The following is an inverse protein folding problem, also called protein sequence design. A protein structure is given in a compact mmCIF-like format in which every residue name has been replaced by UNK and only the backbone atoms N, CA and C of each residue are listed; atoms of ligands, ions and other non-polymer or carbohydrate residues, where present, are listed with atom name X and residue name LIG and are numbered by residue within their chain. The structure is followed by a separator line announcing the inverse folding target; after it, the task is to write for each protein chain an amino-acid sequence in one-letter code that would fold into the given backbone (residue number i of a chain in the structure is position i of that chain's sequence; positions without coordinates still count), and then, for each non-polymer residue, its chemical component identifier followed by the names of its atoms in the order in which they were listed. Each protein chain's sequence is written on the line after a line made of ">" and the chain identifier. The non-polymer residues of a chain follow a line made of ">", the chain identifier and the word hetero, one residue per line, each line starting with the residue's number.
data_IF_396106611519
#
_entry.id   IF_396106611519
#
_cell.length_a   1.000
_cell.length_b   1.000
_cell.length_c   1.000
_cell.angle_alpha   90.00
_cell.angle_beta   90.00
_cell.angle_gamma   90.00
#
_symmetry.space_group_name_H-M   'P 1'
#
loop_
_entity.id
_entity.type
_entity.pdbx_description
1 polymer ?
#
# COMPACT_ATOMS: atom_id res chain seq x y z
N UNK A 1 -25.68 -4.28 -21.21
CA UNK A 1 -25.25 -3.45 -20.67
C UNK A 1 -23.83 -3.21 -19.86
N UNK A 2 -23.38 -1.92 -19.90
CA UNK A 2 -21.62 -2.33 -19.66
C UNK A 2 -21.80 -2.66 -17.86
N UNK A 3 -21.01 -3.70 -17.23
CA UNK A 3 -21.19 -3.61 -15.84
C UNK A 3 -20.94 -3.01 -15.60
N UNK A 4 -20.95 -2.54 -13.94
CA UNK A 4 -20.87 -1.14 -13.26
C UNK A 4 -19.33 -1.58 -12.81
N UNK A 5 -18.47 -0.89 -12.45
CA UNK A 5 -17.24 -0.70 -11.77
C UNK A 5 -17.42 -1.73 -10.56
N UNK A 6 -18.18 -1.72 -9.96
CA UNK A 6 -18.84 -2.28 -8.38
C UNK A 6 -19.28 -3.95 -8.38
N UNK A 7 -20.09 -4.21 -9.53
CA UNK A 7 -20.36 -5.14 -9.82
C UNK A 7 -19.56 -6.51 -9.88
N UNK A 8 -18.05 -6.36 -9.91
CA UNK A 8 -17.52 -7.12 -10.30
C UNK A 8 -16.50 -7.46 -9.06
N UNK A 9 -15.68 -8.24 -9.34
CA UNK A 9 -14.86 -8.76 -8.24
C UNK A 9 -14.29 -7.48 -7.50
N UNK A 10 -14.19 -7.06 -6.07
CA UNK A 10 -13.47 -5.84 -5.44
C UNK A 10 -12.31 -6.49 -4.94
N UNK A 11 -11.08 -5.92 -4.71
CA UNK A 11 -10.08 -5.60 -4.31
C UNK A 11 -9.58 -4.79 -3.54
N UNK A 12 -9.18 -5.09 -2.12
CA UNK A 12 -8.65 -4.37 -1.14
C UNK A 12 -7.59 -4.37 -1.28
N UNK A 13 -6.81 -2.59 -1.79
CA UNK A 13 -5.82 -1.99 -2.11
C UNK A 13 -5.15 -1.26 -1.16
N UNK A 14 -3.89 -1.26 -0.10
CA UNK A 14 -3.65 -0.91 0.92
C UNK A 14 -1.96 -0.75 0.55
N UNK A 15 -1.12 0.65 1.22
CA UNK A 15 0.50 0.93 1.18
C UNK A 15 0.46 1.52 2.51
N UNK A 16 1.64 1.03 3.13
CA UNK A 16 2.43 2.37 3.84
C UNK A 16 3.77 2.62 3.17
N UNK A 17 3.85 3.97 3.25
CA UNK A 17 4.77 5.02 2.41
C UNK A 17 5.48 5.68 3.43
N UNK A 18 6.49 6.14 2.32
CA UNK A 18 7.68 7.13 3.44
C UNK A 18 6.74 8.73 3.58
N UNK A 19 5.76 8.67 3.20
CA UNK A 19 4.89 10.15 3.66
C UNK A 19 3.60 10.33 3.05
N UNK A 20 3.15 11.23 2.59
CA UNK A 20 1.91 11.42 2.88
C UNK A 20 1.32 11.90 0.90
N UNK A 21 2.52 12.57 0.69
CA UNK A 21 3.09 12.85 -1.04
C UNK A 21 2.62 11.58 -2.14
N UNK A 22 1.65 11.60 -2.53
CA UNK A 22 1.52 10.27 -3.73
C UNK A 22 2.03 10.99 -4.60
N UNK A 23 2.98 11.94 -5.24
CA UNK A 23 3.98 12.07 -6.86
C UNK A 23 5.56 12.25 -6.30
N UNK A 24 5.36 11.98 -5.03
CA UNK A 24 7.07 11.84 -4.01
C UNK A 24 7.19 10.96 -2.89
N UNK A 25 6.48 10.51 -2.27
CA UNK A 25 6.90 9.59 -1.42
C UNK A 25 6.54 8.22 -2.20
N UNK A 26 7.26 6.82 -1.40
CA UNK A 26 7.51 6.03 -2.14
C UNK A 26 7.01 4.78 -1.07
N UNK A 27 6.59 3.42 -2.20
CA UNK A 27 6.01 2.05 -0.92
C UNK A 27 7.06 1.75 -0.13
N UNK A 28 6.68 1.35 1.12
CA UNK A 28 7.25 0.32 1.99
C UNK A 28 6.66 -0.60 1.90
N UNK A 29 5.43 -0.66 2.15
CA UNK A 29 4.74 -2.30 2.07
C UNK A 29 3.49 -1.62 1.25
N UNK A 30 3.18 -2.84 0.41
CA UNK A 30 1.90 -3.12 -0.46
C UNK A 30 1.07 -4.61 0.22
N UNK A 31 -0.06 -4.05 0.39
CA UNK A 31 -1.29 -5.57 0.17
C UNK A 31 -2.13 -5.31 -0.61
N UNK A 32 -2.17 -6.42 -1.47
CA UNK A 32 -3.66 -6.78 -1.80
C UNK A 32 -4.67 -8.38 -1.35
N UNK A 33 -5.93 -7.62 -0.89
CA UNK A 33 -7.09 -8.80 -0.37
C UNK A 33 -7.68 -8.76 -1.30
N UNK A 34 -8.65 -10.12 -1.63
CA UNK A 34 -9.20 -10.75 -2.24
C UNK A 34 -10.35 -11.23 -1.28
N UNK A 35 -11.49 -11.71 -2.04
CA UNK A 35 -12.41 -12.60 -1.12
C UNK A 35 -11.97 -14.10 -1.16
N UNK A 36 -10.49 -14.22 -1.53
CA UNK A 36 -10.03 -15.58 -1.82
C UNK A 36 -8.28 -15.69 -1.07
N UNK A 37 -8.34 -14.32 -0.51
CA UNK A 37 -6.86 -14.26 0.24
C UNK A 37 -6.03 -13.08 0.00
N UNK A 38 -4.92 -13.64 0.32
CA UNK A 38 -3.92 -11.81 0.80
C UNK A 38 -2.55 -12.00 0.30
N UNK A 39 -2.08 -11.43 -0.40
CA UNK A 39 -1.00 -11.10 -0.90
C UNK A 39 0.12 -9.76 -0.27
N UNK A 40 0.63 -9.77 0.70
CA UNK A 40 1.88 -8.21 1.17
C UNK A 40 3.02 -8.83 0.66
N UNK A 41 3.72 -7.62 0.53
CA UNK A 41 5.22 -7.59 0.11
C UNK A 41 5.37 -6.31 1.11
N UNK A 42 6.64 -6.16 1.91
CA UNK A 42 7.84 -5.40 2.31
C UNK A 42 8.79 -5.44 1.11
N UNK A 43 8.57 -3.70 0.89
CA UNK A 43 9.32 -2.92 -0.51
C UNK A 43 10.71 -2.52 0.36
N UNK A 44 11.69 -1.99 0.03
CA UNK A 44 12.74 -1.30 0.01
C UNK A 44 12.53 -0.20 -1.13
N UNK A 45 12.20 1.08 -0.61
CA UNK A 45 11.94 2.60 -0.58
C UNK A 45 12.87 2.84 -2.15
N UNK A 46 14.28 2.37 -0.78
CA UNK A 46 15.74 3.08 -1.68
C UNK A 46 15.83 4.24 -0.92
N UNK A 47 15.08 4.87 -0.53
CA UNK A 47 15.34 6.19 0.39
C UNK A 47 15.17 5.57 2.17
N UNK A 48 15.39 6.87 2.62
CA UNK A 48 15.21 6.47 4.47
C UNK A 48 13.88 6.36 4.24
N UNK A 49 13.21 5.95 5.35
CA UNK A 49 12.18 5.96 5.52
C UNK A 49 11.63 7.38 6.97
N UNK A 50 10.83 8.35 6.58
CA UNK A 50 11.03 9.26 7.75
C UNK A 50 10.45 8.69 9.18
N UNK A 51 11.10 9.24 10.17
CA UNK A 51 10.87 9.05 11.16
C UNK A 51 9.23 9.27 11.60
N UNK A 52 8.09 9.97 10.74
CA UNK A 52 7.40 10.53 10.90
C UNK A 52 6.46 9.36 10.54
N UNK A 53 6.66 8.88 9.25
CA UNK A 53 6.33 7.87 8.62
C UNK A 53 6.49 6.30 9.82
N UNK A 54 7.65 5.88 9.88
CA UNK A 54 7.86 4.76 10.75
C UNK A 54 7.03 5.10 12.57
N UNK A 55 6.84 6.12 12.55
CA UNK A 55 5.83 6.27 13.71
C UNK A 55 4.52 5.91 13.39
N UNK A 56 4.00 5.93 12.32
CA UNK A 56 2.72 5.77 12.06
C UNK A 56 2.68 4.08 11.83
N UNK A 57 3.21 3.61 10.74
CA UNK A 57 3.29 2.07 10.76
C UNK A 57 4.29 1.25 11.03
N UNK A 58 5.38 1.62 12.06
CA UNK A 58 6.56 0.44 12.72
C UNK A 58 7.24 0.39 11.85
N UNK A 59 7.48 0.40 10.41
CA UNK A 59 8.50 -0.05 9.78
C UNK A 59 9.76 0.94 9.33
N UNK A 60 11.15 0.05 9.64
CA UNK A 60 12.39 0.61 10.03
C UNK A 60 13.33 0.38 8.52
N UNK A 61 14.32 1.27 8.09
CA UNK A 61 15.35 0.96 6.94
C UNK A 61 16.00 -0.41 7.98
#
# INVERSE_FOLDING_TARGET
>A
MSERWFEGPLLGFDTETTGVSVEQDRIVQAALVTGTGSTTWLIDPGVTIPPGATRVHGITD
#
